data_IF_985059095585
#
_entry.id   IF_985059095585
#
_cell.length_a   1.000
_cell.length_b   1.000
_cell.length_c   1.000
_cell.angle_alpha   90.00
_cell.angle_beta   90.00
_cell.angle_gamma   90.00
#
_symmetry.space_group_name_H-M   'P 1'
#
loop_
_entity.id
_entity.type
_entity.pdbx_description
1 polymer ?
#
# COMPACT_ATOMS: atom_id res chain seq x y z
N UNK A 1 8.76 26.17 -14.53
CA UNK A 1 9.40 26.57 -13.28
C UNK A 1 8.41 26.13 -12.71
N UNK A 2 8.71 24.80 -11.78
CA UNK A 2 8.55 24.40 -11.12
C UNK A 2 8.79 24.66 -9.69
N UNK A 3 7.72 25.72 -8.79
CA UNK A 3 8.44 25.87 -7.62
C UNK A 3 8.05 24.87 -6.63
N UNK A 4 9.58 24.29 -6.34
CA UNK A 4 9.61 23.61 -4.99
C UNK A 4 9.03 24.22 -3.96
N UNK A 5 8.10 23.93 -3.60
CA UNK A 5 7.25 24.13 -2.28
C UNK A 5 8.37 23.93 -0.99
N UNK A 6 9.00 24.53 -0.35
CA UNK A 6 9.91 24.29 0.87
C UNK A 6 9.18 23.48 1.67
N UNK A 7 8.51 21.90 1.65
CA UNK A 7 7.64 21.60 2.89
C UNK A 7 8.82 21.92 4.51
N UNK A 8 7.85 22.30 5.21
CA UNK A 8 8.96 22.84 6.42
C UNK A 8 8.78 21.26 7.38
N UNK A 9 9.02 21.20 8.33
CA UNK A 9 9.51 19.64 9.45
C UNK A 9 7.71 19.48 9.76
N UNK A 10 7.23 20.08 9.70
CA UNK A 10 5.84 19.62 10.13
C UNK A 10 5.00 19.04 9.21
N UNK A 11 5.54 19.66 7.91
CA UNK A 11 4.39 18.93 6.86
C UNK A 11 5.50 17.79 6.53
N UNK A 12 6.30 17.48 6.98
CA UNK A 12 7.31 16.23 6.25
C UNK A 12 6.79 14.92 7.67
N UNK A 13 6.58 15.67 8.63
CA UNK A 13 6.29 14.66 10.12
C UNK A 13 5.11 14.25 9.48
N UNK A 14 4.05 14.62 9.01
CA UNK A 14 2.39 14.56 8.82
C UNK A 14 2.48 13.83 7.42
N UNK A 15 3.28 13.98 6.49
CA UNK A 15 3.18 13.48 4.98
C UNK A 15 4.13 11.52 5.69
N UNK A 16 4.70 12.02 6.52
CA UNK A 16 5.02 9.92 6.74
C UNK A 16 4.42 9.84 7.97
N UNK A 17 3.97 10.90 8.65
CA UNK A 17 2.31 9.77 9.66
C UNK A 17 1.50 9.63 8.84
N UNK A 18 0.85 10.19 7.58
CA UNK A 18 -0.18 9.67 6.55
C UNK A 18 0.81 8.31 5.69
N UNK A 19 1.91 8.53 5.37
CA UNK A 19 2.33 7.34 4.39
C UNK A 19 2.07 5.83 5.41
N UNK A 20 1.93 5.99 6.64
CA UNK A 20 1.90 4.95 7.63
C UNK A 20 0.96 4.22 7.28
N UNK A 21 -0.46 5.47 7.39
CA UNK A 21 -1.79 5.08 7.19
C UNK A 21 -2.15 4.52 6.19
N UNK A 22 -1.55 5.34 4.71
CA UNK A 22 -1.76 4.27 3.64
C UNK A 22 -0.99 2.87 3.53
N UNK A 23 -0.32 2.44 3.93
CA UNK A 23 0.76 1.08 3.93
C UNK A 23 -0.40 0.41 4.63
N UNK A 24 -0.65 0.35 5.78
CA UNK A 24 -1.77 -0.40 6.21
C UNK A 24 -2.90 -0.48 5.41
N UNK A 25 -3.42 0.47 4.88
CA UNK A 25 -4.88 0.69 3.99
C UNK A 25 -4.61 0.01 2.87
N UNK A 26 -3.55 -0.58 2.24
CA UNK A 26 -3.35 -0.93 0.75
C UNK A 26 -3.36 -2.24 1.47
N UNK A 27 -2.65 -2.35 2.21
CA UNK A 27 -2.65 -4.08 2.74
C UNK A 27 -3.78 -4.44 3.45
N UNK A 28 -4.63 -3.94 3.80
CA UNK A 28 -5.85 -4.61 4.67
C UNK A 28 -6.56 -4.56 2.78
N UNK A 29 -6.30 -4.05 1.69
CA UNK A 29 -7.40 -4.53 0.71
C UNK A 29 -6.63 -5.71 -0.13
N UNK A 30 -5.36 -5.80 0.21
CA UNK A 30 -4.64 -7.02 -0.31
C UNK A 30 -5.00 -8.07 0.48
N UNK A 31 -5.38 -8.21 1.65
CA UNK A 31 -5.53 -8.75 2.64
C UNK A 31 -7.00 -9.50 2.26
N UNK A 32 -8.12 -8.81 2.16
CA UNK A 32 -9.50 -8.77 1.90
C UNK A 32 -9.43 -9.68 0.17
N UNK A 33 -8.45 -9.14 -0.67
CA UNK A 33 -8.46 -9.79 -2.27
C UNK A 33 -8.16 -11.39 -1.58
N UNK A 34 -6.94 -11.31 -0.96
CA UNK A 34 -6.73 -12.79 -0.98
C UNK A 34 -7.28 -13.32 -0.26
N UNK A 35 -8.55 -13.10 0.36
CA UNK A 35 -9.24 -14.40 2.04
C UNK A 35 -10.80 -14.49 0.98
N UNK A 36 -10.96 -13.21 0.01
CA UNK A 36 -12.41 -13.23 -0.66
C UNK A 36 -12.16 -14.60 -1.99
N UNK A 37 -10.88 -13.59 -2.54
CA UNK A 37 -10.69 -14.94 -3.94
C UNK A 37 -9.41 -15.42 -4.18
N UNK A 38 -9.12 -16.27 -3.45
CA UNK A 38 -8.15 -17.11 -3.32
C UNK A 38 -7.13 -17.60 -4.37
N UNK A 39 -8.26 -17.95 -5.49
CA UNK A 39 -7.52 -18.48 -6.67
C UNK A 39 -6.76 -17.38 -7.48
N UNK A 40 -7.60 -16.01 -7.19
CA UNK A 40 -7.00 -14.96 -8.23
C UNK A 40 -7.13 -13.64 -7.35
N UNK A 41 -6.01 -13.85 -6.15
CA UNK A 41 -5.85 -12.31 -5.64
C UNK A 41 -5.80 -11.32 -5.53
N UNK A 42 -4.67 -10.90 -6.63
CA UNK A 42 -3.76 -10.20 -7.48
C UNK A 42 -4.70 -8.71 -7.82
N UNK A 43 -4.72 -7.72 -7.45
CA UNK A 43 -5.14 -6.05 -7.41
C UNK A 43 -3.81 -5.31 -8.31
N UNK A 44 -4.61 -4.82 -9.13
CA UNK A 44 -3.83 -3.82 -10.24
C UNK A 44 -4.15 -2.39 -9.51
N UNK A 45 -2.75 -1.66 -9.98
CA UNK A 45 -2.57 -0.42 -9.12
C UNK A 45 -4.04 0.57 -9.60
N UNK A 46 -5.16 0.21 -10.50
CA UNK A 46 -6.16 1.21 -10.82
C UNK A 46 -7.01 0.50 -9.65
N UNK A 47 -6.72 -0.85 -9.82
CA UNK A 47 -7.82 -1.30 -8.36
C UNK A 47 -7.46 -0.65 -6.64
N UNK A 48 -6.51 -0.83 -6.88
CA UNK A 48 -5.97 -0.37 -5.52
C UNK A 48 -5.88 1.12 -5.43
N UNK A 49 -5.85 1.73 -5.99
CA UNK A 49 -6.36 3.62 -6.52
C UNK A 49 -7.44 4.12 -6.14
N UNK A 50 -8.77 2.72 -6.53
CA UNK A 50 -10.21 3.41 -6.56
C UNK A 50 -10.22 2.70 -5.81
N UNK A 51 -10.10 1.64 -4.70
CA UNK A 51 -10.42 1.06 -3.67
C UNK A 51 -9.91 2.24 -2.36
N UNK A 52 -8.65 2.60 -2.43
CA UNK A 52 -7.87 3.62 -1.24
C UNK A 52 -8.51 4.91 -1.49
N UNK A 53 -8.73 5.50 -2.71
CA UNK A 53 -9.05 6.58 -3.26
C UNK A 53 -7.31 7.87 -3.51
N UNK A 54 -6.60 6.85 -3.28
CA UNK A 54 -5.13 7.43 -3.76
C UNK A 54 -4.43 7.69 -5.34
N UNK A 55 -4.14 8.81 -5.09
CA UNK A 55 -3.60 9.29 -6.44
C UNK A 55 -2.25 8.15 -7.07
N UNK A 56 -2.21 8.09 -8.55
CA UNK A 56 -0.95 7.30 -8.74
C UNK A 56 0.40 7.54 -8.14
N UNK A 57 0.75 8.65 -8.16
CA UNK A 57 2.36 9.04 -7.93
C UNK A 57 2.20 8.67 -6.04
N UNK A 58 1.42 8.36 -5.02
CA UNK A 58 0.95 8.29 -4.24
C UNK A 58 1.29 6.75 -3.57
N UNK A 59 0.58 5.70 -4.48
CA UNK A 59 1.05 4.57 -4.74
C UNK A 59 1.77 3.92 -5.26
N UNK A 60 2.65 4.30 -6.43
CA UNK A 60 3.55 4.11 -6.72
C UNK A 60 4.94 3.75 -5.49
N UNK A 61 4.77 5.10 -4.80
CA UNK A 61 5.82 5.03 -3.55
C UNK A 61 5.39 4.22 -2.80
N UNK A 62 4.43 3.66 -2.03
CA UNK A 62 3.79 3.03 -0.89
C UNK A 62 4.46 1.14 -1.62
N UNK A 63 3.81 1.19 -2.73
CA UNK A 63 4.08 -0.42 -3.36
C UNK A 63 4.91 -0.75 -3.36
N UNK A 64 5.94 0.20 -3.89
CA UNK A 64 7.34 -0.05 -4.11
C UNK A 64 7.83 0.05 -2.50
N UNK A 65 7.43 0.57 -1.32
CA UNK A 65 7.81 0.33 -0.06
C UNK A 65 8.03 -1.08 0.35
N UNK A 66 6.49 -1.34 0.29
CA UNK A 66 6.04 -2.49 1.05
C UNK A 66 6.59 -3.83 0.12
N UNK A 67 6.79 -4.05 -1.43
CA UNK A 67 7.31 -4.56 -2.08
C UNK A 67 8.73 -4.78 -1.27
N UNK A 68 9.79 -3.80 -1.08
CA UNK A 68 10.94 -3.82 -1.02
C UNK A 68 10.85 -4.80 0.37
N UNK A 69 10.14 -4.25 1.23
CA UNK A 69 10.15 -5.44 2.36
C UNK A 69 9.17 -6.52 2.48
N UNK A 70 8.78 -7.11 1.59
CA UNK A 70 8.63 -8.26 1.06
C UNK A 70 7.09 -8.56 1.53
N UNK A 71 6.30 -7.40 1.92
CA UNK A 71 5.16 -7.55 2.36
C UNK A 71 3.81 -7.57 1.38
N UNK A 72 4.55 -7.69 -0.18
CA UNK A 72 3.51 -7.51 -1.26
C UNK A 72 4.74 -8.41 -2.28
N UNK A 73 4.09 -9.06 -3.64
CA UNK A 73 4.78 -9.66 -4.41
C UNK A 73 4.05 -9.05 -5.61
N UNK A 74 4.43 -8.91 -6.76
CA UNK A 74 3.99 -8.57 -8.05
C UNK A 74 3.55 -10.08 -8.67
N UNK A 75 2.74 -10.36 -9.18
CA UNK A 75 2.41 -11.86 -9.67
C UNK A 75 3.07 -11.11 -11.21
N UNK A 76 2.76 -12.82 -11.84
CA UNK A 76 3.12 -12.45 -13.75
C UNK A 76 1.91 -11.42 -14.38
N UNK A 77 0.52 -11.26 -14.22
CA UNK A 77 -0.21 -10.33 -14.20
C UNK A 77 -0.04 -8.81 -14.10
N UNK A 78 1.40 -8.22 -13.49
CA UNK A 78 2.20 -7.12 -12.93
C UNK A 78 0.91 -6.86 -11.53
N UNK A 79 0.14 -7.87 -11.27
CA UNK A 79 -0.93 -7.59 -10.06
C UNK A 79 -0.47 -7.55 -8.53
N UNK A 80 -0.58 -6.96 -7.44
CA UNK A 80 -0.27 -6.96 -6.52
C UNK A 80 -0.63 -7.70 -5.89
N UNK A 81 -0.18 -8.89 -4.49
CA UNK A 81 -1.15 -10.05 -3.41
C UNK A 81 -0.02 -9.64 -2.85
N UNK A 82 -0.43 -9.75 -1.36
CA UNK A 82 0.18 -9.85 0.00
C UNK A 82 0.38 -11.01 -0.17
N UNK A 83 1.59 -10.93 1.11
CA UNK A 83 2.47 -12.58 1.61
C UNK A 83 1.96 -12.62 2.97
N UNK A 84 2.52 -13.64 3.46
CA UNK A 84 2.10 -14.04 4.29
C UNK A 84 3.22 -13.28 5.46
N UNK A 85 3.69 -12.56 5.39
CA UNK A 85 4.67 -11.54 6.30
C UNK A 85 3.31 -10.00 6.34
N UNK A 86 3.14 -9.85 5.10
CA UNK A 86 2.23 -8.37 4.71
C UNK A 86 1.12 -8.86 5.91
N UNK A 87 0.24 -10.06 5.73
CA UNK A 87 -0.56 -10.54 6.77
C UNK A 87 -0.65 -10.43 7.96
N UNK A 88 0.76 -11.21 8.51
CA UNK A 88 1.14 -10.98 9.66
C UNK A 88 1.42 -9.28 10.80
N UNK A 89 1.82 -8.26 9.42
CA UNK A 89 1.39 -7.44 9.90
C UNK A 89 0.09 -6.14 9.97
N UNK A 90 -0.54 -6.72 8.78
CA UNK A 90 -1.98 -6.25 9.43
C UNK A 90 -2.74 -6.91 10.80
N UNK A 91 -2.41 -8.54 10.95
CA UNK A 91 -3.39 -8.98 12.19
C UNK A 91 -2.47 -8.33 13.26
N UNK A 92 -1.45 -8.04 13.82
CA UNK A 92 -0.49 -7.21 14.88
C UNK A 92 -1.21 -5.79 14.71
N UNK A 93 -1.56 -5.26 13.80
CA UNK A 93 -2.39 -4.08 13.98
C UNK A 93 -3.90 -3.98 14.68
N UNK A 94 -4.35 -4.90 13.64
CA UNK A 94 -6.19 -5.16 14.26
C UNK A 94 -6.38 -5.93 15.83
N UNK A 95 -5.72 -6.43 16.16
CA UNK A 95 -5.30 -6.94 17.21
C UNK A 95 -4.89 -6.69 18.23
N UNK A 96 -4.60 -5.57 18.47
CA UNK A 96 -4.23 -4.49 19.55
C UNK A 96 -5.34 -3.85 20.32
#
# INVERSE_FOLDING_TARGET
MFAATTANRHDLMESIADETRRRLDILCQLYRARRDTPDDPGLSVLEIGNATGLPHEKLVFTLNYLREKEFIHQDEKTDFVITAAGMDLVEKQVMR
#
